data_IF_508030689901
#
_entry.id   IF_508030689901
#
_cell.length_a   1.000
_cell.length_b   1.000
_cell.length_c   1.000
_cell.angle_alpha   90.00
_cell.angle_beta   90.00
_cell.angle_gamma   90.00
#
_symmetry.space_group_name_H-M   'P 1'
#
loop_
_entity.id
_entity.type
_entity.pdbx_description
1 polymer ?
#
# COMPACT_ATOMS: atom_id res chain seq x y z
N UNK A 1 -3.96 -8.51 3.97
CA UNK A 1 -4.21 -8.75 2.12
C UNK A 1 -4.96 -7.20 1.70
N UNK A 2 -4.60 -7.09 0.33
CA UNK A 2 -5.18 -5.97 -0.05
C UNK A 2 -6.04 -6.02 -1.88
N UNK A 3 -6.77 -5.22 -2.29
CA UNK A 3 -7.40 -5.58 -3.32
C UNK A 3 -6.12 -4.61 -4.56
N UNK A 4 -5.65 -5.16 -5.14
CA UNK A 4 -4.65 -4.35 -6.29
C UNK A 4 -6.03 -3.81 -7.38
N UNK A 5 -5.52 -2.62 -7.68
CA UNK A 5 -5.99 -2.23 -9.23
C UNK A 5 -4.44 -1.50 -10.25
N UNK A 6 -4.95 -2.11 -10.93
CA UNK A 6 -3.84 -1.57 -11.82
C UNK A 6 -4.26 -0.45 -12.89
N UNK A 7 -2.91 0.77 -12.74
CA UNK A 7 -3.55 1.88 -13.46
C UNK A 7 -2.16 2.11 -14.17
N UNK A 8 -2.64 2.86 -15.73
CA UNK A 8 -1.42 3.40 -16.39
C UNK A 8 -0.66 4.93 -15.72
N UNK A 9 -1.33 5.17 -14.50
CA UNK A 9 -0.54 6.26 -13.72
C UNK A 9 0.34 6.11 -12.93
N UNK A 10 0.66 4.48 -12.32
CA UNK A 10 1.42 4.27 -11.98
C UNK A 10 2.70 3.67 -12.35
N UNK A 11 4.15 4.24 -12.51
CA UNK A 11 5.56 3.96 -12.80
C UNK A 11 5.34 2.42 -13.03
N UNK A 12 5.78 1.87 -13.85
CA UNK A 12 6.55 0.04 -13.64
C UNK A 12 7.68 0.10 -12.75
N UNK A 13 7.33 -1.04 -11.58
CA UNK A 13 7.88 -1.46 -10.91
C UNK A 13 7.66 -0.42 -9.28
N UNK A 14 7.05 0.10 -9.50
CA UNK A 14 6.16 0.95 -8.29
C UNK A 14 4.28 0.45 -7.60
N UNK A 15 4.56 0.69 -6.43
CA UNK A 15 3.21 0.22 -6.13
C UNK A 15 2.81 1.69 -4.68
N UNK A 16 1.74 1.73 -5.42
CA UNK A 16 0.67 3.32 -4.29
C UNK A 16 -0.04 2.58 -3.54
N UNK A 17 0.10 2.45 -2.02
CA UNK A 17 -0.94 2.43 -1.02
C UNK A 17 -0.98 3.39 -0.29
N UNK A 18 -2.99 4.09 0.09
CA UNK A 18 -2.71 5.19 0.59
C UNK A 18 -2.82 4.71 2.11
N UNK A 19 -2.29 5.64 3.27
CA UNK A 19 -1.74 5.67 4.30
C UNK A 19 -2.98 6.14 5.27
N UNK A 20 -4.67 6.18 4.64
CA UNK A 20 -5.80 6.75 5.48
C UNK A 20 -6.38 5.84 5.74
N UNK A 21 -6.72 4.63 5.24
CA UNK A 21 -7.55 3.64 6.02
C UNK A 21 -6.88 2.28 6.87
N UNK A 22 -7.27 2.11 7.89
CA UNK A 22 -6.30 1.59 9.13
C UNK A 22 -6.15 0.02 8.23
N UNK A 23 -7.63 -0.49 7.61
CA UNK A 23 -7.55 -1.50 6.89
C UNK A 23 -6.33 -1.50 5.81
N UNK A 24 -5.72 -0.76 5.37
CA UNK A 24 -5.11 -0.63 4.94
C UNK A 24 -3.48 0.22 5.12
N UNK A 25 -2.65 -0.54 6.00
CA UNK A 25 -1.79 0.41 6.88
C UNK A 25 -0.26 0.13 6.20
N UNK A 26 -0.14 0.98 5.63
CA UNK A 26 1.04 0.56 4.70
C UNK A 26 2.00 0.86 5.89
N UNK A 27 2.05 1.95 6.71
CA UNK A 27 2.86 1.72 8.03
C UNK A 27 3.34 0.59 8.39
N UNK A 28 2.53 -0.41 8.19
CA UNK A 28 2.82 -2.16 8.53
C UNK A 28 4.02 -2.54 7.95
N UNK A 29 4.05 -1.85 6.74
CA UNK A 29 5.26 -2.44 5.54
C UNK A 29 5.98 -1.50 5.38
N UNK A 30 6.24 -0.01 5.97
CA UNK A 30 7.01 0.57 5.91
C UNK A 30 8.52 0.13 7.01
N UNK A 31 10.03 0.89 6.90
CA UNK A 31 11.06 0.98 7.56
C UNK A 31 11.22 1.56 8.91
N UNK A 32 12.12 1.23 9.96
CA UNK A 32 12.22 2.05 10.90
C UNK A 32 13.53 3.04 10.68
N UNK A 33 13.93 3.25 8.89
CA UNK A 33 14.80 4.16 9.16
C UNK A 33 14.52 6.02 8.88
N UNK A 34 15.41 6.34 9.54
CA UNK A 34 15.42 7.82 9.90
C UNK A 34 16.69 8.62 8.83
N UNK A 35 16.08 9.61 8.20
CA UNK A 35 17.51 10.61 7.91
C UNK A 35 17.98 10.74 9.01
N UNK A 36 19.61 11.14 8.89
CA UNK A 36 20.83 11.61 9.78
C UNK A 36 20.77 12.62 10.24
N UNK A 37 20.62 13.41 9.36
CA UNK A 37 20.09 14.87 9.48
C UNK A 37 18.72 15.70 10.09
N UNK A 38 17.92 15.16 9.38
CA UNK A 38 16.24 15.42 10.07
C UNK A 38 15.60 14.57 10.58
N UNK A 39 15.94 13.60 10.97
CA UNK A 39 15.35 12.68 11.75
C UNK A 39 13.99 12.07 11.19
N UNK A 40 13.29 12.54 9.72
CA UNK A 40 12.56 11.90 9.70
C UNK A 40 12.32 10.56 8.73
N UNK A 41 11.02 10.10 9.27
CA UNK A 41 11.04 8.51 8.87
C UNK A 41 10.79 8.66 7.21
N UNK A 42 11.35 7.80 7.25
CA UNK A 42 11.43 6.89 5.29
C UNK A 42 10.04 5.83 4.97
N UNK A 43 8.86 7.06 4.83
CA UNK A 43 7.49 6.68 5.11
C UNK A 43 7.13 6.26 3.43
N UNK A 44 8.42 6.47 2.14
CA UNK A 44 8.15 6.86 0.59
C UNK A 44 8.82 5.76 0.21
N UNK A 45 9.67 4.76 0.76
CA UNK A 45 10.43 3.85 -0.10
C UNK A 45 10.51 2.93 0.75
N UNK A 46 10.32 1.45 0.57
CA UNK A 46 10.33 0.24 0.60
C UNK A 46 9.83 -0.63 -0.01
N UNK A 47 11.04 -2.05 0.03
CA UNK A 47 11.13 -2.66 -1.00
C UNK A 47 9.62 -3.86 -0.53
N UNK A 48 9.14 -4.15 -1.40
CA UNK A 48 7.81 -4.89 -1.57
C UNK A 48 8.26 -5.93 -2.21
N UNK A 49 7.45 -7.47 -1.54
CA UNK A 49 6.75 -8.57 -2.91
C UNK A 49 5.17 -8.56 -2.67
N UNK A 50 4.94 -8.69 -4.01
CA UNK A 50 3.54 -8.69 -4.14
C UNK A 50 2.93 -10.61 -4.58
N UNK A 51 2.31 -10.88 -3.59
CA UNK A 51 1.54 -12.49 -4.23
C UNK A 51 0.36 -12.78 -4.54
N UNK A 52 -0.07 -13.16 -5.07
CA UNK A 52 -1.40 -13.42 -5.14
C UNK A 52 -1.85 -14.50 -3.70
N UNK A 53 -2.90 -13.66 -3.01
CA UNK A 53 -3.62 -13.99 -2.15
C UNK A 53 -4.12 -15.60 -1.81
N UNK A 54 -4.40 -16.14 -1.05
CA UNK A 54 -5.28 -17.18 -0.73
C UNK A 54 -6.80 -16.84 -1.18
N UNK A 55 -7.41 -17.87 -1.17
CA UNK A 55 -9.19 -17.39 -1.32
C UNK A 55 -9.91 -16.86 -0.25
N UNK A 56 -9.25 -17.69 0.56
CA UNK A 56 -9.92 -16.98 2.11
C UNK A 56 -9.33 -15.98 2.71
N UNK A 57 -8.50 -15.13 2.36
CA UNK A 57 -8.10 -13.96 3.18
C UNK A 57 -8.97 -13.39 1.65
N UNK A 58 -8.73 -13.37 0.44
CA UNK A 58 -9.33 -12.33 -0.49
C UNK A 58 -10.99 -12.04 -0.54
N UNK A 59 -11.78 -13.43 -0.17
CA UNK A 59 -12.96 -12.96 0.27
C UNK A 59 -13.08 -12.08 1.42
N UNK A 60 -12.53 -12.23 2.19
CA UNK A 60 -12.53 -10.52 3.40
C UNK A 60 -12.84 -9.44 2.87
N UNK A 61 -11.86 -9.11 1.26
CA UNK A 61 -11.77 -7.87 1.25
C UNK A 61 -12.81 -7.15 -0.12
N UNK A 62 -13.78 -7.48 0.33
CA UNK A 62 -14.61 -7.59 -0.71
C UNK A 62 -15.44 -6.02 -0.62
N UNK A 63 -14.98 -4.90 0.20
CA UNK A 63 -15.97 -3.48 0.23
C UNK A 63 -14.94 -2.58 -0.88
N UNK A 64 -16.03 -2.67 -1.59
CA UNK A 64 -15.69 -1.64 -3.12
C UNK A 64 -16.64 -0.12 -2.63
N UNK A 65 -15.25 0.79 -2.28
CA UNK A 65 -15.61 1.90 -2.63
C UNK A 65 -15.60 2.80 -3.95
N UNK A 66 -16.28 2.85 -4.64
CA UNK A 66 -16.59 3.78 -5.63
C UNK A 66 -16.09 5.02 -5.23
N UNK A 67 -14.42 4.83 -6.00
CA UNK A 67 -13.40 6.48 -6.30
C UNK A 67 -13.82 7.47 -6.31
N UNK A 68 -14.53 8.09 -5.43
CA UNK A 68 -15.44 9.79 -5.91
C UNK A 68 -14.46 10.10 -6.71
N UNK A 69 -15.17 10.37 -7.82
CA UNK A 69 -14.96 11.86 -8.59
C UNK A 69 -14.98 12.65 -7.69
N UNK A 70 -13.73 13.78 -7.57
CA UNK A 70 -13.67 14.97 -6.89
C UNK A 70 -14.89 15.70 -7.07
#
# INVERSE_FOLDING_TARGET
VLRVQISPKATPGVVFIPMHFAEAAANLLTIDALDPQAKIPEFKACAVNIQIAPPEEAEAVTAFATRGRY
#
